data_IF_138611964362
#
_entry.id   IF_138611964362
#
_cell.length_a   1.000
_cell.length_b   1.000
_cell.length_c   1.000
_cell.angle_alpha   90.00
_cell.angle_beta   90.00
_cell.angle_gamma   90.00
#
_symmetry.space_group_name_H-M   'P 1'
#
loop_
_entity.id
_entity.type
_entity.pdbx_description
1 polymer ?
#
# COMPACT_ATOMS: atom_id res chain seq x y z
N UNK A 1 -6.75 -34.34 6.11
CA UNK A 1 -7.44 -33.39 5.63
C UNK A 1 -7.17 -32.18 7.02
N UNK A 2 -6.77 -31.11 7.26
CA UNK A 2 -6.94 -30.18 8.29
C UNK A 2 -7.85 -29.74 7.83
N UNK A 3 -8.43 -29.25 8.69
CA UNK A 3 -9.74 -28.47 8.95
C UNK A 3 -9.39 -27.05 9.38
N UNK A 4 -9.48 -26.33 7.94
CA UNK A 4 -9.57 -24.61 7.90
C UNK A 4 -10.34 -24.41 8.90
N UNK A 5 -9.54 -23.26 9.81
CA UNK A 5 -10.22 -23.10 11.51
C UNK A 5 -11.27 -21.91 11.16
N UNK A 6 -11.13 -21.07 10.03
CA UNK A 6 -11.91 -20.28 9.54
C UNK A 6 -13.29 -20.36 8.38
N UNK A 7 -14.07 -19.85 8.77
CA UNK A 7 -15.35 -19.87 7.66
C UNK A 7 -15.29 -19.36 6.07
N UNK A 8 -14.70 -19.49 5.32
CA UNK A 8 -14.83 -18.68 3.74
C UNK A 8 -16.21 -18.54 3.65
N UNK A 9 -17.20 -18.73 4.02
CA UNK A 9 -18.31 -19.19 3.52
C UNK A 9 -19.70 -17.65 3.54
N UNK A 10 -18.82 -16.65 4.04
CA UNK A 10 -19.64 -15.34 4.16
C UNK A 10 -19.51 -14.63 3.33
N UNK A 11 -18.52 -14.70 2.06
CA UNK A 11 -18.57 -13.97 1.04
C UNK A 11 -18.38 -15.18 -0.40
N UNK A 12 -18.59 -16.78 0.08
CA UNK A 12 -18.41 -17.35 -1.16
C UNK A 12 -17.39 -18.35 -1.26
N UNK A 13 -16.98 -19.43 -2.04
CA UNK A 13 -16.07 -20.16 -1.96
C UNK A 13 -15.66 -19.64 -3.21
N UNK A 14 -13.94 -19.39 -3.00
CA UNK A 14 -13.30 -18.81 -3.93
C UNK A 14 -12.97 -17.40 -4.13
N UNK A 15 -13.83 -16.25 -3.18
CA UNK A 15 -13.99 -15.34 -3.06
C UNK A 15 -11.87 -14.76 -2.72
N UNK A 16 -11.59 -14.05 -3.32
CA UNK A 16 -10.50 -13.16 -2.93
C UNK A 16 -10.42 -11.68 -2.65
N UNK A 17 -11.61 -11.16 -2.26
CA UNK A 17 -11.38 -9.92 -2.03
C UNK A 17 -12.08 -9.54 -0.95
N UNK A 18 -12.34 -10.09 -0.18
CA UNK A 18 -13.16 -10.17 1.24
C UNK A 18 -14.16 -8.96 1.69
N UNK A 19 -14.26 -8.60 2.63
CA UNK A 19 -15.22 -7.57 2.87
C UNK A 19 -14.80 -6.22 1.91
N UNK A 20 -13.60 -6.22 1.39
CA UNK A 20 -13.17 -4.78 0.58
C UNK A 20 -14.35 -4.70 -0.51
N UNK A 21 -14.10 -5.88 -1.68
CA UNK A 21 -14.81 -6.19 -2.58
C UNK A 21 -16.25 -6.61 -2.54
N UNK A 22 -16.97 -6.70 -1.46
CA UNK A 22 -18.42 -6.95 -0.95
C UNK A 22 -19.10 -5.34 -0.56
N UNK A 23 -18.08 -4.91 0.16
CA UNK A 23 -18.57 -3.70 0.89
C UNK A 23 -18.40 -2.75 0.20
N UNK A 24 -17.57 -2.54 -0.81
CA UNK A 24 -17.04 -0.89 -1.85
C UNK A 24 -18.08 -1.01 -2.69
N UNK A 25 -19.49 -0.95 -2.36
CA UNK A 25 -20.29 -0.31 -3.59
C UNK A 25 -20.58 1.04 -3.65
N UNK A 26 -21.28 1.57 -4.45
CA UNK A 26 -21.83 3.08 -4.79
C UNK A 26 -22.76 3.16 -3.83
N UNK A 27 -23.83 2.48 -3.77
CA UNK A 27 -24.40 3.12 -2.44
C UNK A 27 -24.03 3.07 -0.98
N UNK A 28 -23.27 1.99 -0.46
CA UNK A 28 -22.16 2.17 0.62
C UNK A 28 -21.31 3.48 0.36
N UNK A 29 -20.64 3.68 -0.69
CA UNK A 29 -19.76 4.88 -0.61
C UNK A 29 -21.06 6.35 -0.80
N UNK A 30 -22.07 6.52 -1.11
CA UNK A 30 -22.74 7.62 -0.94
C UNK A 30 -23.45 7.62 0.51
N UNK A 31 -23.17 6.41 1.14
CA UNK A 31 -23.86 6.54 2.53
C UNK A 31 -23.15 6.98 3.30
N UNK A 32 -21.90 6.73 3.09
CA UNK A 32 -20.19 7.14 4.06
C UNK A 32 -20.07 8.84 3.33
N UNK A 33 -20.30 9.10 2.49
CA UNK A 33 -19.90 10.36 2.27
C UNK A 33 -21.11 11.11 2.94
N UNK A 34 -21.98 10.83 3.28
CA UNK A 34 -23.44 11.86 4.03
C UNK A 34 -23.37 11.30 4.82
N UNK A 35 -22.75 10.81 5.66
CA UNK A 35 -21.99 10.93 7.18
C UNK A 35 -21.07 12.03 7.62
N UNK A 36 -20.22 13.00 6.97
CA UNK A 36 -19.45 13.48 7.03
C UNK A 36 -20.28 15.36 7.29
N UNK A 37 -20.33 15.69 8.54
CA UNK A 37 -21.24 16.76 9.05
C UNK A 37 -19.96 18.14 9.44
N UNK A 38 -18.65 18.03 9.10
CA UNK A 38 -17.75 19.23 8.89
C UNK A 38 -16.84 18.71 7.76
N UNK A 39 -15.87 19.93 7.41
CA UNK A 39 -15.00 19.86 6.09
C UNK A 39 -13.60 19.64 7.11
N UNK A 40 -13.64 19.36 8.40
CA UNK A 40 -12.50 19.28 9.15
C UNK A 40 -12.12 17.72 8.73
N UNK A 41 -10.77 18.22 8.66
CA UNK A 41 -9.34 16.99 7.91
C UNK A 41 -8.18 16.77 8.70
N UNK A 42 -8.81 15.31 9.86
CA UNK A 42 -8.07 14.98 10.39
C UNK A 42 -6.73 14.12 10.17
N UNK A 43 -5.46 14.45 10.10
CA UNK A 43 -4.73 13.74 9.16
C UNK A 43 -4.46 12.16 10.16
N UNK A 44 -4.41 11.49 9.77
CA UNK A 44 -4.29 10.20 10.97
C UNK A 44 -2.96 9.07 10.35
N UNK A 45 -2.09 9.68 9.44
CA UNK A 45 -0.73 9.46 9.19
C UNK A 45 0.17 9.62 10.26
N UNK A 46 0.95 8.31 9.86
CA UNK A 46 2.03 8.47 10.71
C UNK A 46 3.58 9.03 9.50
N UNK A 47 4.27 10.24 9.92
CA UNK A 47 5.05 10.28 8.84
C UNK A 47 6.26 8.86 8.49
N UNK A 48 6.45 9.21 7.11
CA UNK A 48 7.40 7.74 6.55
C UNK A 48 8.63 8.55 6.42
N UNK A 49 9.67 8.69 6.61
CA UNK A 49 10.84 8.83 6.79
C UNK A 49 12.02 8.29 7.19
N UNK A 50 13.29 9.20 6.98
CA UNK A 50 14.63 8.28 7.58
C UNK A 50 14.33 8.36 9.35
N UNK A 51 14.60 6.86 9.90
CA UNK A 51 14.40 7.34 11.41
C UNK A 51 12.91 6.81 11.62
N UNK A 52 11.88 6.72 10.49
CA UNK A 52 10.61 5.87 11.54
C UNK A 52 10.93 4.74 12.09
N UNK A 53 10.13 4.37 12.74
CA UNK A 53 9.77 3.12 13.85
C UNK A 53 9.54 1.98 12.57
N UNK A 54 10.78 0.68 12.93
CA UNK A 54 10.42 -0.69 12.33
C UNK A 54 10.95 -1.60 13.35
N UNK A 55 10.62 -2.72 12.87
CA UNK A 55 10.81 -3.48 13.56
C UNK A 55 11.46 -4.83 13.41
N UNK A 56 12.53 -4.83 13.50
CA UNK A 56 13.84 -5.71 12.87
C UNK A 56 13.49 -7.05 13.56
N UNK A 57 14.07 -8.31 13.11
CA UNK A 57 14.62 -8.39 11.59
C UNK A 57 13.65 -8.43 10.31
N UNK A 58 12.71 -8.31 10.81
CA UNK A 58 11.27 -8.49 9.75
C UNK A 58 11.07 -7.21 8.93
N UNK A 59 11.81 -6.10 9.49
CA UNK A 59 11.53 -5.14 8.74
C UNK A 59 12.72 -4.17 8.14
N UNK A 60 12.54 -4.05 7.73
CA UNK A 60 13.74 -2.82 6.82
C UNK A 60 13.93 -1.07 7.37
N UNK A 61 14.67 -0.54 7.20
CA UNK A 61 14.40 1.25 7.62
C UNK A 61 14.21 1.42 6.33
N UNK A 62 13.02 2.84 6.37
CA UNK A 62 12.73 3.39 4.96
C UNK A 62 14.41 4.40 4.94
N UNK A 63 14.33 4.16 3.14
CA UNK A 63 15.26 4.43 2.92
C UNK A 63 14.93 5.26 1.55
N UNK A 64 15.77 6.84 1.30
CA UNK A 64 15.50 7.47 0.15
C UNK A 64 16.77 7.75 -0.14
N UNK A 65 16.64 7.84 -1.75
CA UNK A 65 17.95 8.09 -2.77
C UNK A 65 17.36 8.89 -3.89
N UNK A 66 18.45 9.60 -4.38
CA UNK A 66 17.84 10.30 -5.83
C UNK A 66 18.67 9.77 -6.56
N UNK A 67 17.67 9.24 -7.43
CA UNK A 67 18.11 8.44 -8.76
C UNK A 67 17.98 9.34 -9.90
N UNK A 68 17.73 10.63 -10.27
CA UNK A 68 17.74 12.08 -10.53
C UNK A 68 18.07 12.97 -10.13
N UNK A 69 18.60 13.83 -10.60
CA UNK A 69 18.55 15.12 -10.27
C UNK A 69 18.02 15.89 -10.99
N UNK A 70 17.16 17.57 -10.98
CA UNK A 70 16.43 18.16 -11.81
C UNK A 70 17.92 18.98 -12.95
N UNK A 71 19.55 19.01 -12.11
CA UNK A 71 20.26 19.39 -13.07
C UNK A 71 20.59 18.61 -14.33
N UNK A 72 20.64 16.93 -13.92
CA UNK A 72 21.24 16.30 -15.09
C UNK A 72 19.89 15.68 -15.83
N UNK A 73 18.85 15.94 -15.10
CA UNK A 73 17.90 15.45 -15.79
C UNK A 73 17.57 16.63 -16.99
N UNK A 74 17.78 18.22 -17.03
CA UNK A 74 18.27 18.84 -17.59
C UNK A 74 18.87 19.14 -18.70
N UNK A 75 19.98 18.50 -18.12
CA UNK A 75 20.99 18.34 -19.11
C UNK A 75 20.96 16.66 -20.22
N UNK A 76 20.52 15.83 -19.66
CA UNK A 76 20.20 14.70 -20.79
C UNK A 76 18.94 15.47 -21.65
N UNK A 77 17.52 16.09 -21.53
CA UNK A 77 16.87 16.59 -22.46
C UNK A 77 16.91 17.70 -23.58
N UNK A 78 18.36 18.37 -23.00
CA UNK A 78 19.05 19.14 -23.70
C UNK A 78 20.08 18.73 -24.60
N UNK A 79 20.66 17.31 -24.78
CA UNK A 79 21.54 16.90 -25.61
C UNK A 79 20.06 16.09 -26.48
N UNK A 80 18.87 16.09 -25.84
CA UNK A 80 17.90 15.29 -26.69
C UNK A 80 17.21 16.84 -27.50
N UNK A 81 17.47 17.67 -27.33
CA UNK A 81 17.25 18.96 -28.61
C UNK A 81 15.71 19.99 -28.08
N UNK A 82 15.51 19.71 -26.03
CA UNK A 82 14.43 20.33 -25.66
C UNK A 82 15.52 21.60 -25.47
N UNK A 83 14.42 22.60 -25.73
CA UNK A 83 15.22 24.01 -25.48
C UNK A 83 14.43 24.82 -24.20
N UNK A 84 13.29 24.18 -23.54
CA UNK A 84 12.91 24.84 -22.79
C UNK A 84 13.26 24.63 -21.14
N UNK A 85 14.51 24.25 -20.87
CA UNK A 85 15.32 23.73 -19.57
C UNK A 85 14.61 23.20 -18.71
N UNK A 86 13.47 22.23 -18.69
CA UNK A 86 13.21 21.71 -17.80
C UNK A 86 13.77 20.77 -17.28
N UNK A 87 14.41 20.58 -15.98
CA UNK A 87 14.42 19.60 -14.89
C UNK A 87 13.34 18.60 -14.35
N UNK A 88 13.82 17.75 -13.78
CA UNK A 88 13.00 16.88 -13.07
C UNK A 88 13.70 16.13 -11.77
N UNK A 89 13.24 16.10 -10.66
CA UNK A 89 14.41 15.22 -9.68
C UNK A 89 13.09 14.15 -9.88
N UNK A 90 13.89 12.79 -9.05
CA UNK A 90 13.51 11.57 -9.26
C UNK A 90 14.43 10.63 -7.53
N UNK A 91 13.44 10.29 -6.96
CA UNK A 91 13.44 9.96 -5.69
C UNK A 91 13.46 7.99 -6.06
N UNK A 92 14.10 7.56 -5.46
CA UNK A 92 14.14 5.70 -5.12
C UNK A 92 13.37 5.33 -3.88
N UNK A 93 12.63 4.70 -3.25
CA UNK A 93 12.23 4.38 -1.84
C UNK A 93 13.02 3.05 -2.02
N UNK A 94 12.84 2.81 -0.53
CA UNK A 94 13.42 1.35 -0.19
C UNK A 94 12.41 0.92 1.22
N UNK A 95 11.68 0.27 1.33
CA UNK A 95 11.01 0.27 2.28
C UNK A 95 10.37 -1.04 2.74
N UNK A 96 10.35 -2.41 3.80
CA UNK A 96 8.84 -2.71 4.45
C UNK A 96 7.70 -2.16 3.86
N UNK A 97 6.72 -2.43 3.56
CA UNK A 97 5.66 -1.86 3.44
C UNK A 97 4.45 -1.92 4.88
N UNK A 98 5.06 -2.22 5.48
CA UNK A 98 4.35 -2.52 7.14
C UNK A 98 5.05 -1.05 8.12
N UNK A 99 5.21 -0.11 7.73
CA UNK A 99 5.80 1.38 8.48
C UNK A 99 4.39 2.16 8.22
N UNK A 100 4.56 2.83 9.50
CA UNK A 100 3.12 4.08 9.62
C UNK A 100 1.89 3.61 9.58
N UNK A 101 0.93 4.14 9.33
CA UNK A 101 -0.38 4.08 9.32
C UNK A 101 -0.72 3.03 7.90
N UNK A 102 -1.37 1.91 7.61
CA UNK A 102 -1.63 0.75 6.51
C UNK A 102 -2.49 -0.24 6.46
N UNK A 103 -2.74 -0.68 5.48
CA UNK A 103 -3.66 -1.59 5.69
C UNK A 103 -2.93 -2.98 4.92
N UNK A 104 -3.03 -3.97 5.91
CA UNK A 104 -2.63 -5.17 5.02
C UNK A 104 -3.46 -5.64 4.40
N UNK A 105 -2.81 -6.60 3.67
CA UNK A 105 -3.38 -7.07 2.77
C UNK A 105 -4.18 -8.54 2.78
N UNK A 106 -5.01 -9.60 2.69
CA UNK A 106 -6.00 -10.34 3.06
C UNK A 106 -4.39 -11.81 3.18
N UNK A 107 -3.45 -11.80 2.50
CA UNK A 107 -2.62 -12.72 1.99
C UNK A 107 -1.46 -12.50 3.40
N UNK A 108 -1.40 -11.03 3.59
CA UNK A 108 -0.40 -10.88 4.79
C UNK A 108 -1.02 -11.82 6.16
N UNK A 109 -1.64 -12.24 6.55
CA UNK A 109 -1.70 -13.25 7.76
C UNK A 109 -1.78 -15.23 6.86
N UNK A 110 -1.59 -15.86 7.84
CA UNK A 110 -2.04 -17.42 7.93
C UNK A 110 -2.50 -17.82 9.38
N UNK A 111 -3.41 -18.57 8.99
CA UNK A 111 -3.98 -19.91 10.15
C UNK A 111 -3.38 -21.17 9.55
N UNK A 112 -1.92 -21.35 10.72
CA UNK A 112 -1.53 -22.42 10.57
C UNK A 112 -0.79 -22.59 8.97
N UNK A 113 -0.96 -23.20 7.71
CA UNK A 113 -0.86 -23.45 6.59
C UNK A 113 -1.63 -22.82 5.60
N UNK A 114 -2.96 -22.21 6.03
CA UNK A 114 -3.97 -21.68 5.24
C UNK A 114 -3.62 -20.32 5.29
N UNK A 115 -3.88 -19.17 3.93
CA UNK A 115 -4.21 -18.10 3.27
C UNK A 115 -5.82 -17.92 3.23
N UNK A 116 -6.17 -16.31 3.58
CA UNK A 116 -7.57 -16.08 3.16
C UNK A 116 -7.68 -16.86 1.52
N UNK A 117 -8.88 -17.32 1.03
CA UNK A 117 -9.39 -17.59 -0.44
C UNK A 117 -8.74 -18.90 -0.61
N UNK A 118 -8.50 -20.05 0.74
CA UNK A 118 -8.74 -21.30 0.19
C UNK A 118 -6.84 -21.33 0.01
N UNK A 119 -5.86 -20.44 0.29
CA UNK A 119 -4.43 -20.51 -0.61
C UNK A 119 -3.62 -21.31 0.45
N UNK A 120 -2.67 -21.66 0.30
CA UNK A 120 -1.72 -22.53 1.17
C UNK A 120 -0.31 -21.50 0.97
N UNK A 121 0.33 -21.80 2.02
CA UNK A 121 1.57 -20.65 2.21
C UNK A 121 2.58 -20.89 1.74
N UNK A 122 2.33 -22.18 0.40
CA UNK A 122 3.60 -22.93 0.12
C UNK A 122 3.23 -22.06 -1.39
N UNK A 123 1.88 -21.94 -1.97
CA UNK A 123 1.53 -20.91 -3.05
C UNK A 123 2.29 -19.52 -3.29
#
# INVERSE_FOLDING_TARGET
MTNCLHDHSRWGEGDQTGAAGHLLDQKTTLSALGKIQSGEIIDLSHTIEMGAPFMPPNQTPYIISSSATAKNSMKIREKLGAKNKVGANLERIEMTTHVGTHIDSLGHFSIGEHLYGGHTIEE
#
